data_IF_228800829039
#
_entry.id   IF_228800829039
#
_cell.length_a   1.000
_cell.length_b   1.000
_cell.length_c   1.000
_cell.angle_alpha   90.00
_cell.angle_beta   90.00
_cell.angle_gamma   90.00
#
_symmetry.space_group_name_H-M   'P 1'
#
loop_
_entity.id
_entity.type
_entity.pdbx_description
1 polymer ?
#
# COMPACT_ATOMS: atom_id res chain seq x y z
N UNK A 1 10.44 21.98 24.11
CA UNK A 1 9.55 21.62 23.29
C UNK A 1 9.52 21.56 22.06
N UNK A 2 9.62 20.42 21.35
CA UNK A 2 9.94 20.21 19.63
C UNK A 2 8.92 19.47 19.57
N UNK A 3 8.31 20.02 18.85
CA UNK A 3 6.81 19.38 17.90
C UNK A 3 7.40 19.63 16.68
N UNK A 4 8.44 18.79 15.84
CA UNK A 4 8.70 18.96 14.45
C UNK A 4 7.92 17.73 13.63
N UNK A 5 6.63 17.89 13.40
CA UNK A 5 5.96 16.56 12.64
C UNK A 5 6.18 16.74 11.44
N UNK A 6 7.17 16.36 11.01
CA UNK A 6 7.37 15.58 9.55
C UNK A 6 6.88 15.29 8.63
N UNK A 7 5.99 15.31 7.95
CA UNK A 7 5.13 14.37 7.38
C UNK A 7 5.30 13.51 5.82
N UNK A 8 5.16 12.59 6.79
CA UNK A 8 5.45 11.28 6.10
C UNK A 8 4.88 10.74 4.98
N UNK A 9 5.36 10.63 4.10
CA UNK A 9 4.28 10.83 2.71
C UNK A 9 3.90 9.51 1.95
N UNK A 10 2.71 9.68 2.54
CA UNK A 10 1.59 7.98 2.01
C UNK A 10 1.73 8.40 -0.18
N UNK A 11 2.33 7.64 -0.30
CA UNK A 11 2.28 7.75 -2.01
C UNK A 11 0.93 6.98 -2.00
N UNK A 12 0.04 7.54 -2.20
CA UNK A 12 -1.35 7.38 -3.31
C UNK A 12 -1.14 7.32 -4.15
N UNK A 13 -0.60 6.77 -5.39
CA UNK A 13 -1.14 6.62 -6.85
C UNK A 13 -2.54 6.77 -6.79
N UNK A 14 -3.19 8.13 -7.33
CA UNK A 14 -3.87 8.16 -7.40
C UNK A 14 -4.41 7.85 -8.96
N UNK A 15 -4.83 7.16 -9.91
CA UNK A 15 -4.93 6.51 -11.08
C UNK A 15 -6.33 6.81 -12.13
N UNK A 16 -5.89 7.64 -12.84
CA UNK A 16 -6.46 7.66 -14.53
C UNK A 16 -7.69 8.29 -14.36
N UNK A 17 -7.68 9.92 -15.32
CA UNK A 17 -8.94 10.67 -15.33
C UNK A 17 -9.67 8.98 -16.68
N UNK A 18 -11.09 9.12 -16.15
CA UNK A 18 -11.81 8.18 -17.31
C UNK A 18 -11.81 9.00 -18.44
N UNK A 19 -11.18 8.46 -19.37
CA UNK A 19 -11.28 8.67 -20.94
C UNK A 19 -12.88 8.35 -21.10
N UNK A 20 -14.46 9.61 -21.15
CA UNK A 20 -15.03 9.58 -22.06
C UNK A 20 -15.10 9.26 -23.36
N UNK A 21 -16.10 7.92 -23.12
CA UNK A 21 -15.83 7.25 -25.26
C UNK A 21 -16.41 8.84 -25.54
N UNK A 22 -15.30 9.03 -26.94
CA UNK A 22 -16.13 10.09 -27.62
C UNK A 22 -16.31 9.40 -28.80
N UNK A 23 -17.74 9.64 -29.53
CA UNK A 23 -18.40 9.10 -30.92
C UNK A 23 -17.69 9.42 -31.43
N UNK A 24 -17.01 8.57 -32.57
CA UNK A 24 -16.17 9.08 -34.00
C UNK A 24 -17.51 9.61 -35.20
N UNK A 25 -17.32 10.78 -35.71
CA UNK A 25 -18.09 10.82 -37.40
C UNK A 25 -16.89 9.64 -38.51
N UNK A 26 -17.09 9.27 -39.41
CA UNK A 26 -17.08 8.67 -40.21
C UNK A 26 -15.76 8.78 -41.33
N UNK A 27 -14.92 8.18 -41.43
CA UNK A 27 -14.00 8.01 -43.06
C UNK A 27 -12.34 9.18 -42.81
N UNK A 28 -12.24 9.46 -44.28
CA UNK A 28 -10.82 7.75 -44.22
C UNK A 28 -9.51 8.28 -44.34
N UNK A 29 -8.53 7.44 -43.94
CA UNK A 29 -6.90 7.46 -43.93
C UNK A 29 -5.77 8.11 -44.36
N UNK A 30 -4.34 8.03 -43.30
CA UNK A 30 -3.31 7.95 -43.42
C UNK A 30 -2.93 9.34 -43.08
N UNK A 31 -1.76 8.94 -41.50
CA UNK A 31 -0.90 9.00 -41.31
C UNK A 31 -0.25 8.52 -40.19
N UNK A 32 1.03 7.77 -40.77
CA UNK A 32 1.62 6.92 -39.95
C UNK A 32 2.67 8.27 -38.45
N UNK A 33 1.66 8.39 -37.46
CA UNK A 33 2.74 8.98 -36.27
C UNK A 33 3.04 8.09 -35.77
N UNK A 34 4.76 8.21 -35.50
CA UNK A 34 5.66 7.91 -34.52
C UNK A 34 5.30 8.83 -33.09
N UNK A 35 4.81 8.00 -32.45
CA UNK A 35 4.65 8.53 -31.01
C UNK A 35 5.97 8.62 -30.29
N UNK A 36 6.02 9.50 -29.08
CA UNK A 36 7.18 9.57 -28.04
C UNK A 36 7.26 8.75 -27.03
N UNK A 37 8.02 7.69 -26.57
CA UNK A 37 8.12 6.91 -25.43
C UNK A 37 8.07 7.67 -24.28
N UNK A 38 6.98 7.86 -23.67
CA UNK A 38 6.98 8.51 -22.51
C UNK A 38 7.49 7.23 -21.49
N UNK A 39 8.79 7.98 -20.74
CA UNK A 39 9.66 7.10 -19.51
C UNK A 39 8.64 7.60 -18.59
N UNK A 40 8.54 7.21 -18.13
CA UNK A 40 7.46 7.44 -16.82
C UNK A 40 8.43 6.80 -15.78
N UNK A 41 9.48 7.69 -15.48
CA UNK A 41 10.26 8.71 -14.13
C UNK A 41 9.20 7.45 -13.02
N UNK A 42 9.68 6.32 -11.98
CA UNK A 42 9.32 6.09 -11.23
C UNK A 42 9.94 7.35 -10.27
N UNK A 43 8.67 7.78 -9.56
CA UNK A 43 8.66 8.89 -8.36
C UNK A 43 10.03 8.22 -6.87
N UNK A 44 10.84 8.52 -7.09
CA UNK A 44 12.26 8.45 -6.27
C UNK A 44 11.62 8.22 -4.74
N UNK A 45 11.13 6.80 -4.41
CA UNK A 45 10.47 6.53 -3.20
C UNK A 45 11.47 7.24 -1.88
N UNK A 46 11.08 8.92 -1.34
CA UNK A 46 11.52 9.73 -0.49
C UNK A 46 11.64 8.95 0.52
N UNK A 47 13.20 8.30 0.70
CA UNK A 47 13.56 8.02 1.79
C UNK A 47 13.88 8.87 2.83
N UNK A 48 13.78 9.13 4.01
CA UNK A 48 14.12 10.76 4.86
C UNK A 48 15.27 10.89 5.12
N UNK A 49 15.74 12.09 4.99
CA UNK A 49 17.27 12.58 4.66
C UNK A 49 18.49 11.71 4.95
N UNK A 50 19.43 11.92 4.63
CA UNK A 50 20.59 10.66 4.86
C UNK A 50 21.01 11.14 6.63
N UNK A 51 20.56 12.63 7.15
CA UNK A 51 21.26 13.37 8.02
C UNK A 51 20.49 12.28 9.37
N UNK A 52 19.42 11.48 9.34
CA UNK A 52 18.75 10.53 10.48
C UNK A 52 19.67 9.38 10.75
N UNK A 53 20.18 9.08 9.12
CA UNK A 53 20.76 7.49 9.53
C UNK A 53 22.26 7.86 10.27
N UNK A 54 22.96 9.00 10.04
CA UNK A 54 23.90 9.22 10.68
C UNK A 54 23.92 9.41 12.39
N UNK A 55 22.56 10.19 12.43
CA UNK A 55 22.24 10.37 14.40
C UNK A 55 22.07 9.17 15.21
N UNK A 56 21.61 8.09 14.43
CA UNK A 56 21.06 7.18 15.39
C UNK A 56 22.15 6.18 15.52
N UNK A 57 23.31 6.22 15.28
CA UNK A 57 24.47 5.03 14.54
C UNK A 57 24.36 3.47 15.19
N UNK A 58 22.87 3.27 14.68
CA UNK A 58 22.66 1.74 14.11
C UNK A 58 22.27 1.96 12.95
N UNK A 59 23.15 0.66 12.45
CA UNK A 59 23.59 0.21 10.82
C UNK A 59 21.81 -0.63 10.81
N UNK A 60 20.80 0.57 10.03
CA UNK A 60 19.68 0.21 9.59
C UNK A 60 19.49 -0.63 8.58
N UNK A 61 19.73 -2.16 9.07
CA UNK A 61 18.90 -3.47 7.68
C UNK A 61 17.42 -2.78 7.23
N UNK A 62 17.59 -2.16 6.26
CA UNK A 62 16.11 -2.05 5.55
C UNK A 62 16.18 -3.28 4.89
N UNK A 63 14.78 -3.55 5.25
CA UNK A 63 14.66 -5.03 4.89
C UNK A 63 14.10 -4.71 3.41
N UNK A 64 13.87 -5.66 2.38
CA UNK A 64 13.26 -5.56 0.90
C UNK A 64 11.81 -4.96 0.99
N UNK A 65 11.14 -4.37 0.37
CA UNK A 65 10.00 -4.23 0.24
C UNK A 65 8.57 -5.87 -0.27
N UNK A 66 7.83 -6.30 0.53
CA UNK A 66 6.96 -7.53 0.27
C UNK A 66 6.09 -7.12 -0.56
N UNK A 67 6.05 -7.21 -1.83
CA UNK A 67 4.83 -6.92 -3.27
C UNK A 67 3.99 -8.01 -3.07
N UNK A 68 2.43 -7.44 -3.23
CA UNK A 68 1.72 -8.21 -3.02
C UNK A 68 0.71 -7.94 -4.61
N UNK A 69 0.82 -9.08 -5.36
CA UNK A 69 0.21 -9.43 -6.85
C UNK A 69 -0.21 -10.48 -6.99
N UNK A 70 -1.44 -10.51 -7.93
CA UNK A 70 -1.93 -11.71 -8.70
C UNK A 70 -0.90 -12.67 -9.21
N UNK A 71 -1.19 -14.05 -9.26
CA UNK A 71 -0.33 -14.86 -10.31
C UNK A 71 -0.60 -13.92 -11.73
N UNK A 72 0.83 -14.03 -12.20
CA UNK A 72 0.92 -13.50 -14.22
C UNK A 72 0.47 -11.94 -13.80
N UNK A 73 1.24 -11.28 -12.95
CA UNK A 73 0.68 -10.22 -13.00
C UNK A 73 1.48 -9.54 -11.82
N UNK A 74 2.14 -7.96 -12.23
CA UNK A 74 3.29 -7.33 -11.19
C UNK A 74 2.68 -6.02 -11.14
N UNK A 75 2.90 -5.37 -10.13
CA UNK A 75 2.59 -3.81 -9.53
C UNK A 75 1.65 -3.91 -10.31
N UNK A 76 0.57 -4.62 -9.29
CA UNK A 76 -1.02 -4.41 -9.62
C UNK A 76 -1.75 -4.19 -8.55
N UNK A 77 -0.84 -4.98 -6.91
CA UNK A 77 -1.82 -4.93 -6.36
C UNK A 77 -2.39 -6.34 -5.89
N UNK A 78 -3.13 -6.19 -4.44
CA UNK A 78 -4.06 -6.75 -4.33
C UNK A 78 -5.44 -6.35 -3.45
N UNK A 79 -6.79 -6.28 -3.71
CA UNK A 79 -7.84 -5.70 -3.56
C UNK A 79 -7.40 -6.13 -2.15
N UNK A 80 -7.70 -5.09 -1.26
CA UNK A 80 -7.73 -5.06 0.37
C UNK A 80 -8.94 -6.23 1.15
N UNK A 81 -9.97 -6.18 0.00
CA UNK A 81 -11.38 -6.40 0.57
C UNK A 81 -11.09 -8.67 -0.05
N UNK A 82 -10.22 -8.68 -0.65
CA UNK A 82 -9.99 -9.75 -0.86
C UNK A 82 -9.15 -10.80 -0.60
N UNK A 83 -8.13 -9.74 0.22
CA UNK A 83 -7.14 -10.44 1.29
C UNK A 83 -7.72 -10.46 2.57
N UNK A 84 -9.25 -9.74 2.86
CA UNK A 84 -9.89 -9.68 4.38
C UNK A 84 -10.54 -10.84 4.30
N UNK A 85 -11.31 -11.15 3.20
CA UNK A 85 -12.20 -12.01 2.89
C UNK A 85 -12.62 -13.49 2.56
N UNK A 86 -11.30 -13.67 1.98
CA UNK A 86 -10.76 -15.53 1.61
C UNK A 86 -10.09 -15.74 2.81
N UNK A 87 -10.43 -17.42 2.54
CA UNK A 87 -9.84 -18.49 3.21
C UNK A 87 -8.03 -18.43 2.65
N UNK A 88 -7.38 -18.64 3.84
CA UNK A 88 -5.68 -18.66 2.83
C UNK A 88 -5.48 -19.63 1.50
N UNK A 89 -5.58 -20.81 1.84
CA UNK A 89 -6.32 -21.53 0.68
C UNK A 89 -6.69 -20.83 -1.09
N UNK A 90 -7.66 -20.22 -0.57
CA UNK A 90 -7.76 -19.42 -1.52
C UNK A 90 -7.14 -18.20 -2.02
N UNK A 91 -6.50 -17.87 -1.33
CA UNK A 91 -5.21 -16.58 -1.10
C UNK A 91 -4.04 -17.58 -1.74
N UNK A 92 -3.68 -18.58 -1.64
CA UNK A 92 -2.72 -19.85 -1.60
C UNK A 92 -2.24 -19.83 -3.43
N UNK A 93 -3.52 -19.73 -4.13
CA UNK A 93 -4.20 -19.57 -5.70
C UNK A 93 -3.49 -18.63 -6.16
N UNK A 94 -4.14 -17.76 -5.27
CA UNK A 94 -4.43 -16.22 -6.44
C UNK A 94 -3.33 -15.02 -6.28
N UNK A 95 -2.46 -15.11 -5.31
CA UNK A 95 -1.17 -14.36 -4.89
C UNK A 95 0.11 -14.90 -5.30
N UNK A 96 1.35 -14.10 -6.13
CA UNK A 96 2.09 -14.84 -6.28
C UNK A 96 2.70 -14.91 -5.09
N UNK A 97 3.43 -15.99 -5.13
CA UNK A 97 4.59 -16.15 -3.90
C UNK A 97 3.98 -16.78 -2.70
N UNK A 98 2.45 -16.39 -2.78
CA UNK A 98 1.56 -16.98 -1.50
C UNK A 98 1.86 -17.07 -0.70
N UNK A 99 2.74 -18.83 -0.52
CA UNK A 99 3.22 -19.89 0.48
C UNK A 99 4.52 -19.49 0.67
N UNK A 100 5.04 -18.25 0.08
CA UNK A 100 6.36 -17.69 0.76
C UNK A 100 6.55 -17.26 2.00
N UNK A 101 7.34 -18.12 2.90
CA UNK A 101 7.77 -17.39 4.44
C UNK A 101 8.28 -16.30 4.15
N UNK A 102 7.65 -15.02 4.31
CA UNK A 102 7.96 -13.32 4.32
C UNK A 102 9.06 -13.66 5.76
N UNK A 103 10.16 -12.90 5.73
CA UNK A 103 10.92 -12.30 6.58
C UNK A 103 11.30 -13.72 7.76
N UNK A 104 11.12 -14.86 6.76
CA UNK A 104 11.86 -16.23 7.97
C UNK A 104 13.62 -15.94 7.67
N UNK A 105 14.04 -15.38 6.97
CA UNK A 105 15.27 -15.59 6.44
C UNK A 105 16.17 -14.09 7.29
N UNK A 106 14.85 -13.61 8.33
CA UNK A 106 15.15 -12.40 8.95
C UNK A 106 15.08 -12.57 10.71
N UNK A 107 15.87 -11.77 11.58
CA UNK A 107 15.46 -12.10 12.59
C UNK A 107 14.34 -11.85 13.60
N UNK A 108 13.74 -10.81 12.41
CA UNK A 108 12.59 -9.90 13.36
C UNK A 108 11.40 -10.94 13.21
N UNK A 109 10.55 -11.23 14.96
CA UNK A 109 9.72 -11.72 15.24
C UNK A 109 8.66 -10.97 15.09
N UNK A 110 8.29 -9.85 15.51
CA UNK A 110 7.40 -8.80 15.11
C UNK A 110 7.67 -7.62 14.07
N UNK A 111 6.72 -6.97 13.61
CA UNK A 111 7.06 -5.62 13.12
C UNK A 111 5.33 -4.67 13.67
N UNK A 112 6.07 -3.47 13.86
CA UNK A 112 4.67 -2.29 14.12
C UNK A 112 4.22 -1.94 12.51
N UNK A 113 3.74 -2.54 12.31
CA UNK A 113 2.81 -1.66 11.28
C UNK A 113 1.95 -0.48 11.71
N UNK A 114 2.81 0.84 10.47
CA UNK A 114 1.70 2.16 11.11
C UNK A 114 1.20 2.51 9.79
N UNK A 115 -0.08 2.72 10.32
CA UNK A 115 -1.09 3.57 8.91
C UNK A 115 -1.34 4.81 9.20
N UNK A 116 -0.90 5.43 8.29
CA UNK A 116 -1.08 6.81 8.05
C UNK A 116 -2.19 6.99 6.88
N UNK A 117 -3.21 8.03 6.68
CA UNK A 117 -4.14 8.58 5.81
C UNK A 117 -4.46 9.76 5.65
N UNK A 118 -3.88 10.57 4.35
CA UNK A 118 -3.98 12.05 4.28
C UNK A 118 -6.08 12.31 5.10
N UNK A 119 -5.82 13.45 5.87
CA UNK A 119 -7.45 13.63 6.08
C UNK A 119 -7.32 13.04 7.64
N UNK A 120 -7.03 12.08 7.60
CA UNK A 120 -7.14 11.65 8.89
C UNK A 120 -5.69 11.52 9.89
N UNK A 121 -4.71 12.73 10.05
CA UNK A 121 -3.38 12.65 10.84
C UNK A 121 -3.65 12.66 11.97
N UNK A 122 -5.01 12.87 12.73
CA UNK A 122 -5.21 12.89 14.54
C UNK A 122 -5.32 11.57 14.54
N UNK A 123 -5.76 10.36 13.60
CA UNK A 123 -5.95 8.96 13.91
C UNK A 123 -4.61 8.03 13.11
N UNK A 124 -3.30 8.46 13.91
CA UNK A 124 -2.25 7.47 13.58
C UNK A 124 -2.68 6.21 14.34
N UNK A 125 -2.64 5.01 13.71
CA UNK A 125 -2.68 3.79 14.02
C UNK A 125 -1.48 2.89 13.73
N UNK A 126 -1.17 2.37 15.17
CA UNK A 126 -0.04 1.62 14.99
C UNK A 126 -0.39 0.33 15.50
N UNK A 127 0.11 -1.03 14.72
CA UNK A 127 -0.10 -2.16 14.93
C UNK A 127 1.00 -3.01 15.19
N UNK A 128 1.27 -4.00 16.11
CA UNK A 128 2.19 -4.73 15.93
C UNK A 128 1.69 -6.22 15.45
N UNK A 129 2.14 -6.54 14.12
CA UNK A 129 1.98 -8.14 13.76
C UNK A 129 3.11 -8.59 14.18
N UNK A 130 2.56 -9.81 14.93
CA UNK A 130 3.68 -11.02 14.84
C UNK A 130 3.66 -11.55 13.70
N UNK A 131 4.94 -12.07 13.57
CA UNK A 131 5.37 -12.82 12.36
C UNK A 131 5.87 -14.11 12.78
N UNK A 132 6.27 -14.45 13.78
CA UNK A 132 6.89 -16.24 14.01
C UNK A 132 5.81 -16.52 15.47
N UNK A 133 4.93 -16.19 15.64
CA UNK A 133 4.16 -16.77 16.69
C UNK A 133 3.70 -18.33 16.82
N UNK A 134 3.12 -18.45 15.57
CA UNK A 134 2.93 -20.24 15.29
C UNK A 134 3.73 -20.51 13.66
N UNK A 135 5.36 -20.11 13.86
CA UNK A 135 5.38 -20.32 12.95
C UNK A 135 5.86 -19.38 11.98
N UNK A 136 6.65 -19.42 10.90
CA UNK A 136 6.77 -18.57 9.61
C UNK A 136 5.91 -17.82 8.99
N UNK A 137 5.26 -16.81 8.93
CA UNK A 137 4.35 -16.21 8.36
C UNK A 137 4.47 -15.67 6.84
N UNK A 138 3.72 -16.46 6.33
CA UNK A 138 3.21 -16.76 4.63
C UNK A 138 3.18 -15.17 4.06
N UNK A 139 3.33 -15.19 2.65
CA UNK A 139 3.35 -13.81 2.46
C UNK A 139 1.23 -13.44 2.37
N UNK A 140 0.72 -14.71 1.73
CA UNK A 140 -0.66 -14.44 2.07
C UNK A 140 -1.60 -14.41 3.56
N UNK A 141 -1.11 -14.77 4.43
CA UNK A 141 -1.30 -14.13 5.89
C UNK A 141 -0.78 -12.61 6.24
N UNK A 142 0.59 -12.39 5.97
CA UNK A 142 1.11 -11.25 5.87
C UNK A 142 -0.28 -10.21 5.51
N UNK A 143 -0.29 -10.47 4.50
CA UNK A 143 -1.73 -9.46 3.06
C UNK A 143 -2.62 -9.56 4.01
N UNK A 144 -3.04 -10.58 4.29
CA UNK A 144 -4.64 -10.96 5.08
C UNK A 144 -4.76 -9.87 6.09
N UNK A 145 -3.71 -10.09 6.98
CA UNK A 145 -3.31 -9.09 8.49
C UNK A 145 -3.41 -7.81 8.48
N UNK A 146 -2.79 -7.37 7.85
CA UNK A 146 -2.56 -6.17 6.76
C UNK A 146 -3.89 -5.24 6.84
N UNK A 147 -4.80 -6.59 5.55
CA UNK A 147 -6.12 -5.91 5.44
C UNK A 147 -6.62 -5.85 6.18
N UNK A 148 -7.00 -6.63 7.45
CA UNK A 148 -7.75 -6.43 8.63
C UNK A 148 -7.12 -5.32 9.12
N UNK A 149 -5.86 -4.94 9.50
CA UNK A 149 -6.12 -3.91 10.51
C UNK A 149 -6.58 -2.45 9.22
N UNK A 150 -6.37 -2.28 8.35
CA UNK A 150 -6.68 -1.40 7.06
C UNK A 150 -8.64 -1.59 7.86
N UNK A 151 -9.14 -2.57 7.76
CA UNK A 151 -10.71 -2.41 7.81
C UNK A 151 -11.00 -1.92 9.23
N UNK A 152 -10.03 -1.94 10.46
CA UNK A 152 -10.28 -1.79 11.73
C UNK A 152 -9.95 -0.26 11.59
N UNK A 153 -9.11 0.15 10.58
CA UNK A 153 -8.45 1.80 10.98
C UNK A 153 -9.65 2.34 10.23
N UNK A 154 -10.58 1.99 9.14
CA UNK A 154 -11.36 2.85 7.85
C UNK A 154 -12.87 2.63 9.41
N UNK A 155 -13.25 1.82 9.97
CA UNK A 155 -14.16 1.88 10.50
C UNK A 155 -13.89 2.90 11.65
N UNK A 156 -12.59 3.24 12.80
CA UNK A 156 -12.50 3.96 13.70
C UNK A 156 -12.71 5.65 12.87
N UNK A 157 -12.00 5.45 11.52
CA UNK A 157 -11.80 6.63 10.79
C UNK A 157 -13.12 7.19 10.10
N UNK A 158 -14.34 6.46 10.14
CA UNK A 158 -15.86 6.59 9.87
C UNK A 158 -16.84 7.26 10.99
N UNK A 159 -16.07 7.51 12.39
CA UNK A 159 -16.56 8.38 13.45
C UNK A 159 -16.25 9.50 13.60
N UNK A 160 -14.31 9.77 12.81
CA UNK A 160 -14.02 11.39 12.76
C UNK A 160 -14.11 11.90 11.50
N UNK A 161 -13.75 13.50 11.37
CA UNK A 161 -13.84 14.23 10.82
C UNK A 161 -12.81 14.54 9.83
N UNK A 162 -12.58 13.74 8.63
CA UNK A 162 -11.53 14.21 7.73
C UNK A 162 -11.15 15.84 6.90
N UNK A 163 -9.81 16.20 6.93
CA UNK A 163 -9.74 17.09 6.51
C UNK A 163 -7.92 17.09 5.47
N UNK A 164 -8.54 16.87 4.34
CA UNK A 164 -9.79 17.64 3.49
C UNK A 164 -10.26 16.35 3.55
N UNK A 165 -11.65 16.93 2.72
CA UNK A 165 -12.64 15.87 2.70
C UNK A 165 -12.57 15.46 1.37
N UNK A 166 -11.87 15.41 0.54
CA UNK A 166 -11.44 14.08 -0.74
C UNK A 166 -11.05 12.54 -0.30
N UNK A 167 -10.70 13.23 1.19
CA UNK A 167 -10.03 11.41 1.79
C UNK A 167 -11.15 10.94 2.66
N UNK A 168 -12.40 11.50 2.57
CA UNK A 168 -13.12 10.62 3.80
C UNK A 168 -13.71 9.71 3.34
N UNK A 169 -13.27 8.85 4.14
CA UNK A 169 -14.70 7.42 4.22
C UNK A 169 -15.71 7.62 4.19
N UNK A 170 -16.31 7.67 3.03
CA UNK A 170 -17.76 7.45 3.03
C UNK A 170 -18.99 6.68 2.29
N UNK A 171 -20.09 6.52 2.49
CA UNK A 171 -21.14 5.67 1.23
C UNK A 171 -20.39 5.48 -0.31
N UNK A 172 -20.71 7.02 -0.64
CA UNK A 172 -20.45 7.85 -1.36
C UNK A 172 -19.16 8.20 -2.15
N UNK A 173 -17.40 7.92 -1.20
CA UNK A 173 -16.55 8.15 -1.34
C UNK A 173 -15.66 7.09 -1.55
N UNK A 174 -14.39 7.11 -0.76
CA UNK A 174 -13.02 5.73 -0.39
C UNK A 174 -13.91 4.68 0.68
N UNK A 175 -13.77 4.09 0.07
CA UNK A 175 -14.56 2.61 1.13
C UNK A 175 -13.32 1.37 0.64
N UNK A 176 -13.73 0.40 1.80
CA UNK A 176 -12.85 -0.93 1.75
C UNK A 176 -12.44 -1.26 0.74
N UNK A 177 -13.22 -1.80 -0.10
CA UNK A 177 -13.57 -1.80 -1.27
C UNK A 177 -12.31 -1.41 -2.76
N UNK A 178 -12.39 -0.23 -2.13
CA UNK A 178 -11.37 0.19 -3.17
C UNK A 178 -10.19 0.67 -3.22
N UNK A 179 -9.91 0.17 -1.96
CA UNK A 179 -8.14 -0.31 -1.18
C UNK A 179 -7.46 -1.45 -2.08
N UNK A 180 -6.43 -1.12 -2.36
CA UNK A 180 -5.67 -1.96 -3.19
C UNK A 180 -4.03 -2.38 -2.41
N UNK A 181 -4.36 -2.95 -2.16
CA UNK A 181 -2.76 -3.27 -1.20
C UNK A 181 -1.74 -3.31 -2.42
N UNK A 182 -0.63 -2.94 -2.30
CA UNK A 182 0.55 -2.89 -3.67
C UNK A 182 1.77 -3.87 -3.29
N UNK A 183 2.22 -2.87 -1.49
CA UNK A 183 3.79 -3.55 -1.10
C UNK A 183 3.75 -3.37 0.67
N UNK A 184 4.63 -3.79 1.09
CA UNK A 184 4.91 -3.42 2.67
C UNK A 184 6.27 -3.21 2.45
N UNK A 185 6.83 -1.85 3.10
CA UNK A 185 8.21 -1.24 3.32
C UNK A 185 8.28 -0.97 4.40
N UNK A 186 9.76 -1.15 4.55
CA UNK A 186 10.41 -1.20 5.94
C UNK A 186 10.88 -0.09 6.00
N UNK A 187 10.25 0.97 7.07
CA UNK A 187 10.69 2.36 6.86
C UNK A 187 11.91 2.84 8.18
N UNK A 188 11.72 2.06 8.89
CA UNK A 188 12.67 2.20 10.21
C UNK A 188 13.00 0.97 11.16
N UNK A 189 13.70 0.63 11.64
CA UNK A 189 13.94 -0.52 12.57
C UNK A 189 12.62 -1.81 11.86
N UNK A 190 11.68 -1.59 13.21
CA UNK A 190 10.64 -2.54 13.12
C UNK A 190 9.39 -1.78 12.11
N UNK A 191 9.27 -0.50 12.22
CA UNK A 191 7.95 -0.25 11.97
C UNK A 191 7.88 -0.02 9.91
N UNK A 192 7.05 -0.37 9.69
CA UNK A 192 6.38 -0.77 8.29
C UNK A 192 5.43 -0.17 7.85
N UNK A 193 5.29 0.56 6.70
CA UNK A 193 4.22 1.15 6.16
C UNK A 193 3.39 0.21 4.51
N UNK A 194 1.97 0.18 4.71
CA UNK A 194 1.31 -0.03 3.46
C UNK A 194 1.60 0.90 2.59
N UNK A 195 1.98 0.69 1.17
CA UNK A 195 1.95 0.73 -0.15
C UNK A 195 0.13 0.64 -0.76
N UNK A 196 -0.34 1.51 -0.93
CA UNK A 196 -2.11 1.48 -1.22
C UNK A 196 -2.35 2.14 -2.01
N UNK A 197 -2.88 1.63 -3.10
CA UNK A 197 -3.46 2.12 -4.30
C UNK A 197 -5.16 2.42 -4.21
N UNK A 198 -5.80 3.23 -4.54
CA UNK A 198 -7.08 3.74 -4.62
C UNK A 198 -7.95 3.44 -6.07
N UNK A 199 -8.72 2.68 -5.83
CA UNK A 199 -9.57 2.63 -7.42
C UNK A 199 -10.72 2.78 -7.58
N UNK A 200 -11.33 3.58 -7.76
CA UNK A 200 -12.41 4.10 -8.12
C UNK A 200 -13.61 3.32 -8.86
N UNK A 201 -13.04 2.22 -10.01
CA UNK A 201 -13.86 1.76 -11.23
C UNK A 201 -14.85 0.64 -10.49
#
# INVERSE_FOLDING_TARGET
>A
MYSTQENISIYLRQKCPISTPSTPPSAPLSARAILPSVEHSDPEAWAPSAKWKLATGRSTQLHGAIAFDYVGYSKQGVPMRELCTRSTTALASMITRANEQVLAHTSISRIALRILWPGYEQLESTRTIEISAQGPITRAQLGAIVSQNFARFLERARSEQATPADWYFSPNGIRFKHLILLSLKNVFENTWQADVAIDFC
#
